data_IF_431540122436
#
_entry.id   IF_431540122436
#
_cell.length_a   1.000
_cell.length_b   1.000
_cell.length_c   1.000
_cell.angle_alpha   90.00
_cell.angle_beta   90.00
_cell.angle_gamma   90.00
#
_symmetry.space_group_name_H-M   'P 1'
#
loop_
_entity.id
_entity.type
_entity.pdbx_description
1 polymer ?
#
# COMPACT_ATOMS: atom_id res chain seq x y z
N UNK A 1 10.74 -11.12 -46.02
CA UNK A 1 10.23 -9.88 -45.08
C UNK A 1 9.62 -10.72 -43.57
N UNK A 2 10.65 -11.39 -42.55
CA UNK A 2 9.75 -11.92 -42.08
C UNK A 2 9.33 -10.71 -40.77
N UNK A 3 7.97 -10.68 -40.23
CA UNK A 3 7.42 -10.14 -39.58
C UNK A 3 7.98 -10.61 -38.20
N UNK A 4 8.97 -9.66 -37.51
CA UNK A 4 9.23 -10.40 -36.09
C UNK A 4 7.87 -9.63 -35.65
N UNK A 5 7.31 -11.17 -34.97
CA UNK A 5 6.30 -10.83 -33.69
C UNK A 5 7.07 -10.77 -32.64
N UNK A 6 6.58 -9.20 -32.25
CA UNK A 6 7.03 -8.67 -30.78
C UNK A 6 6.38 -9.35 -29.73
N UNK A 7 6.83 -10.52 -29.56
CA UNK A 7 5.96 -11.24 -28.39
C UNK A 7 6.51 -10.62 -26.73
N UNK A 8 5.53 -10.04 -26.40
CA UNK A 8 5.52 -9.52 -24.76
C UNK A 8 6.33 -10.46 -24.02
N UNK A 9 7.66 -10.47 -23.69
CA UNK A 9 8.66 -11.66 -22.51
C UNK A 9 7.88 -11.53 -21.12
N UNK A 10 7.45 -12.43 -20.78
CA UNK A 10 7.09 -12.93 -19.81
C UNK A 10 8.24 -12.73 -18.29
N UNK A 11 7.97 -11.93 -16.99
CA UNK A 11 9.10 -12.31 -16.05
C UNK A 11 8.77 -13.90 -15.56
N UNK A 12 10.36 -14.29 -15.47
CA UNK A 12 10.42 -15.15 -14.75
C UNK A 12 10.97 -14.78 -13.11
N UNK A 13 10.34 -15.64 -12.54
CA UNK A 13 10.49 -15.13 -10.66
C UNK A 13 12.15 -15.00 -10.29
N UNK A 14 13.05 -15.72 -10.75
CA UNK A 14 14.35 -15.23 -10.71
C UNK A 14 14.81 -14.34 -11.38
N UNK A 15 13.85 -13.37 -12.51
CA UNK A 15 14.43 -12.30 -13.23
C UNK A 15 14.14 -11.01 -12.35
N UNK A 16 13.22 -11.26 -11.61
CA UNK A 16 12.98 -9.95 -10.81
C UNK A 16 13.53 -9.23 -9.91
N UNK A 17 14.27 -8.13 -10.55
CA UNK A 17 14.42 -7.31 -9.11
C UNK A 17 13.47 -6.43 -8.27
N UNK A 18 13.79 -6.42 -7.29
CA UNK A 18 13.03 -6.07 -5.90
C UNK A 18 13.94 -4.87 -5.36
N UNK A 19 13.14 -3.42 -5.44
CA UNK A 19 13.81 -2.62 -4.67
C UNK A 19 13.09 -2.65 -3.28
N UNK A 20 13.78 -1.57 -2.64
CA UNK A 20 12.73 -0.71 -1.52
C UNK A 20 12.69 0.57 -1.45
N UNK A 21 11.78 0.76 -1.55
CA UNK A 21 10.80 2.37 -1.47
C UNK A 21 10.34 2.68 0.50
N UNK A 22 10.99 4.01 0.67
CA UNK A 22 10.59 4.55 1.93
C UNK A 22 9.63 5.94 1.06
N UNK A 23 8.44 5.49 2.32
CA UNK A 23 7.15 6.70 1.80
C UNK A 23 7.07 7.59 3.05
N UNK A 24 7.21 8.81 3.55
CA UNK A 24 6.70 9.40 4.61
C UNK A 24 4.97 9.97 4.34
N UNK A 25 4.12 9.05 5.29
CA UNK A 25 2.67 9.44 5.13
C UNK A 25 2.42 10.27 5.92
N UNK A 26 2.84 11.29 6.82
CA UNK A 26 2.69 12.42 7.02
C UNK A 26 1.93 13.81 6.20
N UNK A 27 0.48 13.62 6.25
CA UNK A 27 -0.46 14.81 6.09
C UNK A 27 -1.03 13.97 4.71
N UNK A 28 -0.60 12.54 3.76
CA UNK A 28 -0.81 12.19 2.72
C UNK A 28 -2.28 11.92 3.00
N UNK A 29 -3.50 11.62 1.85
CA UNK A 29 -4.25 11.33 1.85
C UNK A 29 -4.23 10.09 1.85
N UNK A 30 -5.03 9.14 2.72
CA UNK A 30 -4.65 7.28 2.99
C UNK A 30 -5.07 6.90 1.47
N UNK A 31 -6.63 6.78 0.75
CA UNK A 31 -6.86 6.79 -0.61
C UNK A 31 -5.85 6.80 -1.58
N UNK A 32 -5.06 7.92 -1.55
CA UNK A 32 -4.32 8.48 -2.94
C UNK A 32 -2.95 7.64 -2.61
N UNK A 33 -2.48 7.58 -1.45
CA UNK A 33 -1.54 6.82 -0.84
C UNK A 33 -1.61 5.32 -1.30
N UNK A 34 -2.37 4.98 -0.93
CA UNK A 34 -2.94 3.54 -0.69
C UNK A 34 -2.90 2.76 -2.39
N UNK A 35 -3.22 4.08 -3.46
CA UNK A 35 -3.36 3.52 -4.82
C UNK A 35 -2.25 3.73 -5.15
N UNK A 36 -1.03 4.44 -4.61
CA UNK A 36 0.01 4.40 -5.42
C UNK A 36 0.74 3.17 -4.42
N UNK A 37 0.99 3.15 -3.87
CA UNK A 37 1.72 1.46 -3.21
C UNK A 37 1.24 0.45 -3.34
N UNK A 38 -0.11 0.39 -3.68
CA UNK A 38 -0.61 -0.54 -4.49
C UNK A 38 -0.70 -0.82 -5.83
N UNK A 39 -0.05 0.05 -6.62
CA UNK A 39 0.72 -0.27 -8.15
C UNK A 39 2.15 -0.52 -7.97
N UNK A 40 3.24 0.33 -7.00
CA UNK A 40 4.77 -0.40 -6.76
C UNK A 40 4.32 -1.70 -6.08
N UNK A 41 3.30 -2.26 -5.09
CA UNK A 41 3.18 -3.40 -4.60
C UNK A 41 3.02 -4.34 -5.54
N UNK A 42 2.34 -4.44 -6.87
CA UNK A 42 1.77 -4.96 -7.70
C UNK A 42 2.65 -5.00 -8.91
N UNK A 43 4.45 -3.83 -9.24
CA UNK A 43 5.20 -4.00 -9.78
C UNK A 43 4.46 -2.83 -11.35
N UNK A 44 3.33 -2.41 -11.31
CA UNK A 44 2.60 -2.10 -12.64
C UNK A 44 3.38 -0.36 -12.82
N UNK A 45 4.44 0.29 -12.11
CA UNK A 45 5.59 0.94 -12.61
C UNK A 45 6.45 0.17 -13.09
N UNK A 46 7.00 -0.73 -13.73
CA UNK A 46 7.71 -1.49 -14.02
C UNK A 46 7.28 -1.93 -15.56
N UNK A 47 8.37 -1.92 -16.72
CA UNK A 47 7.85 -2.30 -17.59
C UNK A 47 7.73 -3.75 -18.30
N UNK A 48 8.66 -4.30 -17.35
CA UNK A 48 8.57 -5.84 -16.99
C UNK A 48 7.23 -6.72 -16.73
N UNK A 49 6.30 -5.30 -16.27
CA UNK A 49 4.99 -6.41 -15.38
C UNK A 49 4.71 -7.38 -15.92
N UNK A 50 4.28 -8.36 -15.08
CA UNK A 50 3.50 -9.82 -15.92
C UNK A 50 2.24 -10.11 -14.81
N UNK A 51 1.31 -10.16 -14.99
CA UNK A 51 0.05 -10.56 -13.85
C UNK A 51 -0.25 -10.99 -13.41
N UNK A 52 0.70 -12.73 -13.74
CA UNK A 52 0.97 -13.86 -12.58
C UNK A 52 1.86 -13.80 -11.78
N UNK A 53 3.47 -13.29 -11.98
CA UNK A 53 3.96 -12.83 -11.39
C UNK A 53 4.48 -11.83 -10.02
N UNK A 54 5.24 -12.23 -9.15
CA UNK A 54 5.27 -10.73 -8.52
C UNK A 54 6.62 -10.09 -8.75
N UNK A 55 5.90 -8.70 -9.83
CA UNK A 55 6.94 -8.43 -10.25
C UNK A 55 6.95 -6.98 -8.60
N UNK A 56 6.67 -6.83 -8.03
CA UNK A 56 6.70 -5.60 -7.19
C UNK A 56 7.76 -5.28 -6.64
N UNK A 57 7.90 -4.44 -5.85
CA UNK A 57 8.78 -3.88 -5.10
C UNK A 57 8.72 -3.89 -3.59
N UNK A 58 9.80 -3.45 -2.40
CA UNK A 58 9.08 -3.62 -1.53
C UNK A 58 9.06 -2.25 -0.88
N UNK A 59 8.05 -2.01 0.09
CA UNK A 59 7.38 -0.41 0.59
C UNK A 59 7.58 -0.46 1.84
N UNK A 60 8.04 0.53 2.55
CA UNK A 60 8.10 1.01 4.03
C UNK A 60 7.37 1.99 3.88
N UNK A 61 6.30 2.20 4.75
CA UNK A 61 5.77 3.43 4.76
C UNK A 61 5.88 3.73 6.25
N UNK A 62 6.24 5.04 6.88
CA UNK A 62 6.32 5.64 8.18
C UNK A 62 5.11 6.86 8.12
N UNK A 63 5.16 6.76 9.33
CA UNK A 63 4.16 7.83 10.04
C UNK A 63 2.65 7.72 9.80
N UNK A 64 2.61 6.12 9.90
CA UNK A 64 0.67 5.91 9.59
C UNK A 64 -0.15 6.42 10.63
N UNK A 65 0.43 7.03 11.54
CA UNK A 65 -0.35 7.50 12.30
C UNK A 65 -0.97 9.18 12.11
N UNK A 66 -0.13 9.36 11.59
CA UNK A 66 -0.56 10.91 10.92
C UNK A 66 -1.17 11.19 9.62
N UNK A 67 -1.19 10.43 8.78
CA UNK A 67 -2.28 9.93 7.52
C UNK A 67 -3.76 11.08 8.00
N UNK A 68 -4.18 11.38 6.57
CA UNK A 68 -5.18 12.06 6.47
C UNK A 68 -6.57 11.64 5.69
N UNK A 69 -7.68 11.65 6.35
CA UNK A 69 -9.23 11.75 5.25
C UNK A 69 -9.58 12.53 4.92
N UNK A 70 -9.65 12.48 3.65
CA UNK A 70 -10.68 13.64 3.30
C UNK A 70 -12.66 13.62 3.11
N UNK A 71 -12.82 15.05 3.69
CA UNK A 71 -14.37 15.17 4.17
C UNK A 71 -14.70 14.66 5.05
N UNK A 72 -15.95 14.08 5.68
CA UNK A 72 -16.05 13.20 7.14
C UNK A 72 -15.64 11.96 7.29
N UNK A 73 -14.84 11.37 5.99
CA UNK A 73 -14.64 9.91 6.44
C UNK A 73 -13.96 9.56 7.64
N UNK A 74 -13.25 10.89 8.53
CA UNK A 74 -12.46 9.95 9.09
C UNK A 74 -13.69 10.19 10.89
N UNK A 75 -14.94 9.88 10.31
CA UNK A 75 -16.40 10.01 11.58
C UNK A 75 -16.78 8.58 10.83
N UNK A 76 -17.48 9.25 9.59
CA UNK A 76 -18.24 8.36 9.07
C UNK A 76 -17.74 6.48 8.30
N UNK A 77 -16.62 6.87 8.08
CA UNK A 77 -15.88 5.81 7.92
C UNK A 77 -15.84 3.82 9.29
N UNK A 78 -16.54 3.09 8.46
CA UNK A 78 -16.93 2.51 10.18
C UNK A 78 -15.68 0.91 9.27
N UNK A 79 -15.15 0.29 10.07
CA UNK A 79 -14.58 -0.98 9.97
C UNK A 79 -15.20 -1.96 11.00
N UNK A 80 -15.83 -2.97 9.67
CA UNK A 80 -17.00 -4.50 10.60
C UNK A 80 -15.73 -5.51 10.62
N UNK A 81 -16.11 -6.06 11.69
CA UNK A 81 -15.27 -7.50 11.76
C UNK A 81 -16.73 -8.24 13.01
N UNK A 82 -16.54 -9.66 12.27
CA UNK A 82 -17.44 -10.88 12.64
C UNK A 82 -16.91 -11.73 13.75
N UNK A 83 -17.56 -11.75 14.74
CA UNK A 83 -16.24 -13.19 15.38
C UNK A 83 -16.81 -14.10 15.53
N UNK A 84 -17.89 -14.30 14.54
CA UNK A 84 -18.30 -16.05 14.35
C UNK A 84 -19.22 -16.45 14.65
N UNK A 85 -20.10 -15.60 15.87
CA UNK A 85 -20.90 -16.04 16.34
C UNK A 85 -22.28 -15.24 15.90
N UNK A 86 -23.36 -15.35 16.40
CA UNK A 86 -24.93 -15.31 15.74
C UNK A 86 -24.83 -13.85 16.42
N UNK A 87 -25.29 -13.08 15.50
CA UNK A 87 -25.12 -11.46 15.96
C UNK A 87 -24.06 -10.93 16.28
N UNK A 88 -22.77 -11.57 16.19
CA UNK A 88 -20.78 -10.80 16.71
C UNK A 88 -21.13 -9.33 15.52
N UNK A 89 -21.52 -9.01 14.96
CA UNK A 89 -20.98 -7.86 14.43
C UNK A 89 -20.39 -6.71 15.27
N UNK A 90 -19.24 -6.42 14.73
CA UNK A 90 -18.35 -5.81 15.78
C UNK A 90 -18.18 -4.29 14.13
N UNK A 91 -18.43 -3.70 15.02
CA UNK A 91 -17.82 -2.32 14.43
C UNK A 91 -16.75 -1.23 15.03
N UNK A 92 -16.17 -0.77 14.65
CA UNK A 92 -15.33 0.48 14.96
C UNK A 92 -15.11 1.76 13.87
N UNK A 93 -14.61 3.15 14.64
CA UNK A 93 -14.73 4.31 13.29
C UNK A 93 -13.19 4.29 12.85
N UNK A 94 -13.31 4.92 11.93
CA UNK A 94 -11.57 5.40 11.50
C UNK A 94 -11.04 6.19 12.35
N UNK A 95 -11.40 7.21 13.22
CA UNK A 95 -11.33 7.87 14.09
C UNK A 95 -10.66 7.07 15.43
N UNK A 96 -11.45 6.10 16.00
CA UNK A 96 -11.19 5.16 17.19
C UNK A 96 -9.88 4.18 16.74
N UNK A 97 -9.40 3.82 15.10
CA UNK A 97 -8.81 3.06 14.74
C UNK A 97 -7.03 3.40 14.95
N UNK A 98 -6.97 5.01 14.19
CA UNK A 98 -5.98 6.23 13.89
C UNK A 98 -5.45 6.70 15.83
N UNK A 99 -6.49 7.10 16.57
CA UNK A 99 -6.21 7.03 17.69
C UNK A 99 -6.24 5.91 18.79
N UNK A 100 -6.08 4.75 18.38
CA UNK A 100 -5.95 2.98 18.91
C UNK A 100 -4.55 2.86 18.86
N UNK A 101 -4.39 1.60 19.38
CA UNK A 101 -2.78 0.56 19.58
C UNK A 101 -2.24 0.35 18.23
N UNK A 102 -2.60 0.22 17.36
CA UNK A 102 -2.77 0.24 16.28
C UNK A 102 -3.00 0.89 14.83
N UNK A 103 -2.72 2.21 14.50
CA UNK A 103 -2.96 3.40 13.68
C UNK A 103 -2.99 2.45 12.15
N UNK A 104 -1.83 1.98 11.90
CA UNK A 104 -1.43 1.73 11.19
C UNK A 104 -2.31 0.25 10.20
N UNK A 105 -3.10 -0.10 10.74
CA UNK A 105 -4.18 -0.85 10.60
C UNK A 105 -5.52 -0.33 9.34
N UNK A 106 -5.45 1.28 9.35
CA UNK A 106 -6.78 1.85 8.21
C UNK A 106 -5.27 2.24 7.06
N UNK A 107 -4.09 2.32 7.12
CA UNK A 107 -3.16 2.24 5.84
C UNK A 107 -3.68 1.01 5.36
N UNK A 108 -3.30 -0.15 5.89
CA UNK A 108 -3.07 -1.50 5.82
C UNK A 108 -4.35 -1.61 5.12
N UNK A 109 -5.44 -1.66 5.85
CA UNK A 109 -6.60 -1.97 5.21
C UNK A 109 -7.27 -1.64 3.88
N UNK A 110 -6.81 -0.44 3.65
CA UNK A 110 -6.89 0.64 2.27
C UNK A 110 -6.38 -0.20 1.32
N UNK A 111 -4.27 -0.44 0.83
CA UNK A 111 -3.81 -1.08 0.38
C UNK A 111 -4.53 -2.63 0.55
N UNK A 112 -4.65 -3.26 1.41
CA UNK A 112 -5.45 -4.65 0.98
C UNK A 112 -6.23 -4.84 -0.01
N UNK A 113 -7.45 -3.56 0.43
CA UNK A 113 -8.49 -4.08 -0.35
C UNK A 113 -8.35 -3.26 -1.88
N UNK A 114 -6.60 -2.71 -2.30
CA UNK A 114 -6.96 -2.35 -3.74
C UNK A 114 -5.40 -3.39 -4.60
N UNK A 115 -5.10 -4.47 -3.58
CA UNK A 115 -4.53 -5.36 -4.46
C UNK A 115 -5.69 -6.43 -4.33
N UNK A 116 -5.36 -7.61 -5.51
CA UNK A 116 -6.03 -8.64 -6.28
C UNK A 116 -6.19 -9.47 -4.87
N UNK A 117 -7.27 -10.29 -4.88
CA UNK A 117 -7.66 -11.33 -3.71
C UNK A 117 -7.04 -12.30 -4.31
N UNK A 118 -6.59 -13.38 -3.89
CA UNK A 118 -5.88 -14.47 -3.87
C UNK A 118 -4.54 -14.92 -3.11
N UNK A 119 -3.81 -15.95 -3.99
CA UNK A 119 -2.87 -16.14 -3.46
C UNK A 119 -1.69 -15.07 -3.90
N UNK A 120 -1.22 -14.49 -5.09
CA UNK A 120 -0.58 -13.83 -5.30
C UNK A 120 -0.36 -12.29 -4.75
N UNK A 121 -1.49 -12.12 -4.83
CA UNK A 121 -2.45 -10.92 -3.73
C UNK A 121 -1.57 -10.95 -2.50
N UNK A 122 -1.53 -12.33 -1.65
CA UNK A 122 -1.12 -12.44 -0.30
C UNK A 122 0.31 -12.10 0.05
N UNK A 123 1.05 -12.79 -1.11
CA UNK A 123 2.57 -12.27 -1.43
C UNK A 123 2.53 -11.04 -1.72
N UNK A 124 2.25 -10.27 -2.65
CA UNK A 124 2.26 -9.32 -2.50
C UNK A 124 2.48 -8.25 -1.53
N UNK A 125 1.47 -8.70 -0.95
CA UNK A 125 0.69 -8.05 0.57
C UNK A 125 2.58 -7.98 1.57
N UNK A 126 3.02 -9.53 1.26
CA UNK A 126 4.50 -9.11 2.62
C UNK A 126 5.36 -8.58 2.25
N UNK A 127 5.07 -7.87 1.11
CA UNK A 127 6.26 -6.91 0.57
C UNK A 127 6.47 -5.44 0.90
N UNK A 128 4.76 -5.32 1.77
CA UNK A 128 4.60 -3.51 2.62
C UNK A 128 5.22 -4.14 3.92
N UNK A 129 5.48 -3.29 4.66
CA UNK A 129 5.77 -2.61 6.15
C UNK A 129 5.36 -1.22 6.46
N UNK A 130 4.60 -1.35 7.50
CA UNK A 130 4.02 0.12 7.52
C UNK A 130 4.28 0.20 9.36
N UNK A 131 4.54 1.62 9.38
CA UNK A 131 5.27 2.05 10.90
C UNK A 131 4.03 3.11 11.56
N UNK A 132 4.02 3.43 12.39
CA UNK A 132 3.09 4.16 12.63
C UNK A 132 4.15 5.55 12.84
N UNK A 133 5.35 5.37 13.88
CA UNK A 133 5.92 6.16 14.11
C UNK A 133 7.48 6.68 12.96
N UNK A 134 8.27 7.50 13.06
CA UNK A 134 9.07 7.87 12.13
C UNK A 134 10.42 6.64 11.47
N UNK A 135 10.48 5.88 13.25
CA UNK A 135 11.68 4.73 13.07
C UNK A 135 11.41 3.31 12.42
N UNK A 136 11.87 2.55 11.74
CA UNK A 136 11.95 1.81 11.10
C UNK A 136 13.15 0.60 11.16
N UNK A 137 12.98 -0.74 11.34
CA UNK A 137 14.06 -1.65 11.55
C UNK A 137 14.82 -1.48 10.06
N UNK A 138 14.31 -1.28 9.03
CA UNK A 138 15.03 -1.86 7.50
C UNK A 138 15.89 -0.59 6.98
N UNK A 139 17.08 -0.02 7.81
CA UNK A 139 18.09 0.85 7.41
C UNK A 139 19.25 0.02 6.42
N UNK A 140 19.10 -1.44 6.92
CA UNK A 140 20.28 -2.37 6.38
C UNK A 140 19.47 -2.59 4.49
N UNK A 141 19.07 -2.17 4.22
CA UNK A 141 17.73 -2.36 3.01
C UNK A 141 18.50 -1.16 2.18
N UNK A 142 18.70 -0.10 2.41
CA UNK A 142 18.76 0.93 2.14
C UNK A 142 17.57 1.81 1.41
N UNK A 143 16.36 1.92 1.58
CA UNK A 143 14.90 2.12 0.94
C UNK A 143 15.15 3.54 0.71
N UNK A 144 15.37 3.65 -1.09
CA UNK A 144 14.77 4.42 -1.48
C UNK A 144 14.00 5.55 -1.43
N UNK A 145 14.22 7.00 -1.00
CA UNK A 145 12.94 7.69 -0.62
C UNK A 145 11.82 7.97 -1.47
N UNK A 146 10.69 8.14 -1.61
CA UNK A 146 10.03 8.31 -2.70
C UNK A 146 8.53 9.31 -2.41
N UNK A 147 8.78 10.30 -2.86
CA UNK A 147 7.91 11.56 -2.51
C UNK A 147 6.63 11.28 -3.05
N UNK A 148 5.67 10.78 -2.44
CA UNK A 148 4.32 10.73 -2.95
C UNK A 148 3.93 12.22 -3.29
N UNK A 149 3.76 13.23 -2.38
CA UNK A 149 3.31 14.44 -2.54
C UNK A 149 3.77 15.06 -3.18
N UNK A 150 5.24 15.44 -3.90
CA UNK A 150 4.67 15.71 -4.66
C UNK A 150 4.96 15.44 -6.13
N UNK A 151 4.27 13.97 -6.53
CA UNK A 151 3.77 13.49 -7.44
C UNK A 151 2.27 14.31 -8.02
N UNK A 152 1.64 14.68 -6.89
CA UNK A 152 0.16 15.35 -7.01
C UNK A 152 0.22 15.98 -6.14
N UNK A 153 -0.10 17.39 -6.27
CA UNK A 153 -0.93 18.30 -5.37
C UNK A 153 -1.87 17.87 -4.54
N UNK A 154 -2.84 17.15 -4.96
CA UNK A 154 -4.18 16.52 -4.28
C UNK A 154 -3.56 14.94 -3.53
N UNK A 155 -2.69 14.79 -3.31
CA UNK A 155 -2.12 13.72 -2.43
C UNK A 155 -1.92 14.10 -0.82
N UNK A 156 -1.53 15.57 -0.83
CA UNK A 156 -1.66 16.28 0.56
C UNK A 156 -2.91 16.82 0.40
N UNK A 157 -3.57 16.95 1.82
CA UNK A 157 -4.75 17.77 2.56
C UNK A 157 -3.77 19.35 2.59
N UNK A 158 -4.48 19.83 2.12
CA UNK A 158 -4.54 21.42 3.07
C UNK A 158 -2.97 22.27 1.91
N UNK A 159 -2.60 21.94 0.64
CA UNK A 159 -1.55 22.48 -0.58
C UNK A 159 -2.79 23.32 -0.90
#
# INVERSE_FOLDING_TARGET
MKALMKTTKSAKPAEVDKKWHLIDAEGLVVGRLATIVANILRGKHKPSFTPHVDCGDNVVVINADKVRFTGKKLQNKVYYKHTGYAGGIKEITAAKVLDGRFPERVLEKAIERMIPRGPLGRQQMRNLRIFAGTEHPHVAQDPQVLDVAGMNRKNKVGA
#
